data_IF_919206283353
#
_entry.id   IF_919206283353
#
_cell.length_a   1.000
_cell.length_b   1.000
_cell.length_c   1.000
_cell.angle_alpha   90.00
_cell.angle_beta   90.00
_cell.angle_gamma   90.00
#
_symmetry.space_group_name_H-M   'P 1'
#
loop_
_entity.id
_entity.type
_entity.pdbx_description
1 polymer ?
#
# COMPACT_ATOMS: atom_id res chain seq x y z
N UNK A 1 8.22 -21.23 -6.54
CA UNK A 1 6.94 -20.70 -6.57
C UNK A 1 7.02 -19.16 -6.49
N UNK A 2 6.42 -18.28 -6.73
CA UNK A 2 6.19 -16.89 -6.49
C UNK A 2 6.77 -16.51 -5.03
N UNK A 3 7.25 -15.33 -4.46
CA UNK A 3 7.40 -15.23 -3.52
C UNK A 3 6.10 -14.50 -2.82
N UNK A 4 5.82 -14.20 -1.43
CA UNK A 4 4.56 -13.85 -1.11
C UNK A 4 4.77 -13.60 0.06
N UNK A 5 3.88 -12.79 0.29
CA UNK A 5 3.93 -11.92 1.84
C UNK A 5 2.63 -11.97 2.56
N UNK A 6 2.34 -12.43 3.72
CA UNK A 6 1.22 -12.79 4.76
C UNK A 6 1.25 -12.58 5.74
N UNK A 7 0.24 -12.46 6.82
CA UNK A 7 0.18 -11.98 7.82
C UNK A 7 0.82 -13.82 8.51
N UNK A 8 1.92 -13.46 9.50
CA UNK A 8 2.47 -14.84 10.64
C UNK A 8 0.82 -15.27 10.74
N UNK A 9 0.68 -16.48 11.14
CA UNK A 9 -0.17 -17.14 12.24
C UNK A 9 0.79 -17.95 13.30
N UNK A 10 -0.09 -18.27 14.18
CA UNK A 10 0.82 -19.44 15.80
C UNK A 10 1.44 -19.89 15.27
N UNK A 11 1.45 -20.73 14.16
CA UNK A 11 1.89 -22.13 13.58
C UNK A 11 3.31 -21.70 12.91
N UNK A 12 3.18 -20.47 12.43
CA UNK A 12 4.85 -20.17 11.75
C UNK A 12 5.69 -20.13 13.04
N UNK A 13 5.39 -20.03 14.22
CA UNK A 13 6.15 -19.77 15.75
C UNK A 13 7.64 -20.28 15.61
N UNK A 14 7.36 -21.60 15.27
CA UNK A 14 8.90 -22.26 15.44
C UNK A 14 9.57 -22.24 14.23
N UNK A 15 8.82 -21.67 13.23
CA UNK A 15 9.79 -21.35 11.82
C UNK A 15 9.88 -20.06 11.61
N UNK A 16 9.74 -19.07 12.10
CA UNK A 16 10.52 -17.68 12.75
C UNK A 16 11.53 -17.96 13.57
N UNK A 17 11.21 -18.36 14.59
CA UNK A 17 12.41 -18.52 15.76
C UNK A 17 13.77 -19.10 15.12
N UNK A 18 13.82 -20.65 14.55
CA UNK A 18 14.78 -20.80 13.84
C UNK A 18 15.37 -19.76 12.50
N UNK A 19 14.43 -19.08 11.63
CA UNK A 19 14.82 -17.73 11.17
C UNK A 19 15.39 -16.87 11.75
N UNK A 20 14.78 -16.70 13.32
CA UNK A 20 15.89 -15.66 13.99
C UNK A 20 17.43 -16.01 14.41
N UNK A 21 17.13 -17.39 14.86
CA UNK A 21 18.59 -18.01 15.14
C UNK A 21 19.50 -18.08 13.84
N UNK A 22 18.92 -18.84 12.98
CA UNK A 22 19.91 -18.86 11.52
C UNK A 22 20.73 -17.28 11.17
N UNK A 23 19.69 -16.18 11.44
CA UNK A 23 19.78 -14.89 10.55
C UNK A 23 20.84 -14.23 11.64
N UNK A 24 20.56 -14.37 12.88
CA UNK A 24 21.55 -14.17 13.85
C UNK A 24 22.81 -14.57 13.86
N UNK A 25 22.77 -15.76 13.66
CA UNK A 25 24.34 -16.64 13.68
C UNK A 25 24.93 -16.54 12.25
N UNK A 26 24.74 -15.79 10.91
CA UNK A 26 25.42 -15.68 9.87
C UNK A 26 26.18 -14.25 10.64
N UNK A 27 26.12 -13.36 11.33
CA UNK A 27 27.28 -12.55 11.91
C UNK A 27 28.27 -13.23 11.89
N UNK A 28 28.16 -14.37 12.44
CA UNK A 28 29.83 -14.77 12.85
C UNK A 28 30.12 -14.61 14.39
N UNK A 29 28.86 -14.28 15.49
CA UNK A 29 29.10 -14.25 16.89
C UNK A 29 29.56 -15.57 17.32
N UNK A 30 30.29 -15.28 18.46
CA UNK A 30 30.28 -16.52 19.08
C UNK A 30 29.81 -17.53 19.59
N UNK A 31 29.99 -18.81 19.90
CA UNK A 31 28.72 -19.88 19.69
C UNK A 31 28.07 -20.26 20.89
N UNK A 32 28.82 -20.03 22.11
CA UNK A 32 28.67 -19.57 23.65
C UNK A 32 27.97 -18.51 23.64
N UNK A 33 27.97 -17.53 23.02
CA UNK A 33 27.03 -16.34 23.20
C UNK A 33 25.71 -16.67 22.02
N UNK A 34 26.00 -17.04 20.78
CA UNK A 34 24.92 -18.07 20.26
C UNK A 34 24.14 -18.94 20.93
N UNK A 35 24.28 -19.96 21.51
CA UNK A 35 24.10 -20.77 22.76
C UNK A 35 22.93 -20.15 23.64
N UNK A 36 23.57 -18.97 24.47
CA UNK A 36 22.77 -18.38 25.24
C UNK A 36 21.54 -17.44 24.78
N UNK A 37 21.60 -16.77 23.68
CA UNK A 37 20.83 -16.37 22.75
C UNK A 37 19.50 -17.16 22.15
N UNK A 38 19.49 -18.60 21.91
CA UNK A 38 18.47 -18.86 21.13
C UNK A 38 18.10 -19.76 22.50
N UNK A 39 18.57 -19.65 23.94
CA UNK A 39 17.57 -20.16 25.09
C UNK A 39 16.39 -19.16 25.74
N UNK A 40 17.26 -17.55 25.27
CA UNK A 40 15.91 -16.82 25.64
C UNK A 40 14.99 -15.75 24.41
N UNK A 41 15.57 -16.03 23.46
CA UNK A 41 15.30 -15.60 22.56
C UNK A 41 14.57 -16.22 21.25
N UNK A 42 12.93 -15.85 21.24
CA UNK A 42 12.28 -17.13 20.54
C UNK A 42 10.94 -16.08 20.08
N UNK A 43 10.83 -16.20 19.09
CA UNK A 43 9.03 -15.81 18.12
C UNK A 43 7.91 -16.75 18.89
N UNK A 44 7.41 -16.32 19.77
CA UNK A 44 6.00 -17.37 20.32
C UNK A 44 4.83 -16.70 20.23
N UNK A 45 3.39 -17.90 20.60
CA UNK A 45 2.16 -17.57 19.78
C UNK A 45 1.98 -15.88 20.62
N UNK A 46 2.35 -15.84 21.78
CA UNK A 46 1.98 -14.48 22.53
C UNK A 46 2.67 -13.31 21.90
N UNK A 47 3.62 -13.50 21.13
CA UNK A 47 4.56 -12.48 20.37
C UNK A 47 3.69 -12.06 18.90
N UNK A 48 3.24 -13.48 18.36
CA UNK A 48 2.51 -13.15 17.22
C UNK A 48 1.14 -12.97 17.35
N UNK A 49 0.77 -12.77 18.51
CA UNK A 49 -0.79 -11.83 19.29
C UNK A 49 -0.56 -10.61 19.41
N UNK A 50 0.80 -10.56 19.50
CA UNK A 50 1.03 -8.86 20.33
C UNK A 50 1.43 -7.93 19.37
N UNK A 51 2.16 -8.55 18.17
CA UNK A 51 2.59 -7.85 17.07
C UNK A 51 1.65 -7.93 15.87
N UNK A 52 2.39 -6.77 14.88
CA UNK A 52 1.73 -6.80 13.30
C UNK A 52 3.03 -7.88 12.73
N UNK A 53 3.11 -8.99 12.94
CA UNK A 53 3.74 -9.59 12.27
C UNK A 53 3.63 -10.01 10.52
N UNK A 54 5.17 -9.77 9.48
CA UNK A 54 4.41 -9.87 8.33
C UNK A 54 5.50 -10.98 7.54
N UNK A 55 5.33 -12.02 6.92
CA UNK A 55 6.15 -13.40 6.74
C UNK A 55 5.95 -13.38 5.42
N UNK A 56 7.35 -13.28 4.71
CA UNK A 56 7.81 -13.72 3.26
C UNK A 56 8.06 -15.24 3.35
N UNK A 57 7.43 -15.57 2.19
CA UNK A 57 7.33 -16.91 2.20
C UNK A 57 7.32 -17.69 0.72
N UNK A 58 8.04 -18.28 0.34
CA UNK A 58 8.12 -19.01 -1.10
C UNK A 58 8.55 -20.65 -0.85
N UNK A 59 7.43 -21.71 -1.81
CA UNK A 59 6.99 -22.54 -1.78
C UNK A 59 6.18 -23.55 -0.33
N UNK A 60 5.63 -22.40 0.25
CA UNK A 60 4.88 -22.78 1.12
C UNK A 60 5.60 -22.68 2.43
N UNK A 61 6.89 -21.95 2.53
CA UNK A 61 8.01 -22.16 3.69
C UNK A 61 8.10 -20.41 3.92
N UNK A 62 8.48 -20.02 5.87
CA UNK A 62 8.51 -19.18 5.64
C UNK A 62 10.14 -18.72 5.17
N UNK A 63 10.63 -17.54 4.93
CA UNK A 63 11.92 -17.41 4.74
C UNK A 63 12.36 -15.53 5.03
N UNK A 64 11.68 -15.29 5.79
CA UNK A 64 11.79 -13.93 6.58
C UNK A 64 10.11 -13.29 7.16
N UNK A 65 10.67 -12.81 8.01
CA UNK A 65 9.98 -12.04 8.55
C UNK A 65 9.71 -10.62 9.21
N UNK A 66 9.34 -9.76 9.97
CA UNK A 66 8.54 -8.21 9.98
C UNK A 66 8.40 -8.09 11.19
N UNK A 67 7.99 -8.19 12.38
CA UNK A 67 7.10 -7.32 13.55
C UNK A 67 7.28 -6.14 13.90
N UNK A 68 5.94 -5.40 14.13
CA UNK A 68 5.70 -4.13 14.31
C UNK A 68 5.04 -4.07 15.49
N UNK A 69 5.09 -2.69 16.33
CA UNK A 69 4.50 -2.28 17.32
C UNK A 69 4.17 -0.62 17.11
N UNK A 70 3.55 -0.39 18.01
CA UNK A 70 3.26 1.04 17.87
C UNK A 70 4.07 1.11 19.49
N UNK A 71 5.20 2.72 19.32
CA UNK A 71 5.63 2.91 20.16
C UNK A 71 5.13 4.00 20.80
N UNK A 72 4.59 5.38 20.19
CA UNK A 72 3.89 6.74 20.59
C UNK A 72 2.68 6.71 19.86
N UNK A 73 2.19 7.82 19.58
CA UNK A 73 0.91 8.42 18.87
C UNK A 73 1.93 8.39 17.22
N UNK A 74 3.03 8.84 17.01
CA UNK A 74 3.67 9.45 15.84
C UNK A 74 4.21 8.35 15.21
N UNK A 75 5.07 7.10 16.14
CA UNK A 75 5.93 6.18 15.48
C UNK A 75 5.69 5.27 15.98
N UNK A 76 6.21 4.03 15.03
CA UNK A 76 5.95 2.85 14.64
C UNK A 76 7.74 2.09 14.84
N UNK A 77 7.42 1.33 15.91
CA UNK A 77 8.87 0.13 16.19
C UNK A 77 8.72 -1.00 15.36
N UNK A 78 9.88 -1.00 14.50
CA UNK A 78 10.36 -2.21 14.16
C UNK A 78 11.02 -3.32 14.95
N UNK A 79 10.08 -3.90 15.60
CA UNK A 79 10.82 -5.04 16.76
C UNK A 79 11.26 -6.12 15.72
N UNK A 80 11.01 -6.30 14.62
CA UNK A 80 11.97 -7.35 13.92
C UNK A 80 12.21 -6.93 12.54
N UNK A 81 13.35 -7.62 12.01
CA UNK A 81 13.67 -7.57 10.52
C UNK A 81 13.81 -8.72 10.36
N UNK A 82 14.26 -10.01 9.82
CA UNK A 82 15.02 -11.30 9.60
C UNK A 82 14.83 -11.57 8.34
N UNK A 83 15.98 -12.32 7.58
CA UNK A 83 16.04 -12.99 7.03
C UNK A 83 16.55 -13.89 6.46
N UNK A 84 16.38 -15.42 6.46
CA UNK A 84 17.56 -16.35 6.50
C UNK A 84 18.73 -16.18 5.52
N UNK A 85 19.61 -17.18 5.51
CA UNK A 85 21.14 -16.47 5.41
C UNK A 85 20.78 -16.86 3.80
N UNK A 86 20.30 -18.08 3.64
CA UNK A 86 20.08 -18.14 2.20
C UNK A 86 19.24 -17.78 1.38
N UNK A 87 18.30 -16.36 1.92
CA UNK A 87 17.36 -15.78 1.14
C UNK A 87 17.92 -14.20 1.17
N UNK A 88 18.93 -14.20 2.06
CA UNK A 88 19.72 -12.58 2.13
C UNK A 88 20.19 -12.09 0.47
N UNK A 89 20.13 -11.11 0.55
CA UNK A 89 20.55 -10.09 -0.54
C UNK A 89 19.83 -10.49 -1.60
N UNK A 90 18.85 -10.64 -1.53
CA UNK A 90 17.99 -10.93 -2.61
C UNK A 90 16.58 -10.31 -2.47
N UNK A 91 16.53 -8.44 -2.13
CA UNK A 91 15.93 -7.82 -1.50
C UNK A 91 14.71 -7.61 -0.59
N UNK A 92 14.60 -8.95 -0.35
CA UNK A 92 13.23 -9.36 0.71
C UNK A 92 13.28 -8.27 1.88
N UNK A 93 14.67 -8.24 2.35
CA UNK A 93 15.11 -7.20 3.74
C UNK A 93 14.12 -5.87 3.40
N UNK A 94 14.54 -5.41 2.33
CA UNK A 94 14.09 -4.46 1.54
C UNK A 94 12.69 -4.09 1.43
N UNK A 95 12.07 -5.34 0.89
CA UNK A 95 10.81 -5.04 0.32
C UNK A 95 9.94 -5.55 2.22
N UNK A 96 9.84 -5.68 3.05
CA UNK A 96 9.70 -6.25 4.01
C UNK A 96 9.38 -4.53 5.03
N UNK A 97 10.90 -4.07 5.18
CA UNK A 97 11.11 -2.80 4.98
C UNK A 97 10.10 -1.41 4.92
N UNK A 98 10.18 -1.60 3.57
CA UNK A 98 8.82 -0.63 2.88
C UNK A 98 7.81 -1.07 3.42
N UNK A 99 7.46 -2.59 3.46
CA UNK A 99 6.05 -2.88 4.24
C UNK A 99 5.88 -2.43 5.82
N UNK A 100 7.01 -2.08 6.35
CA UNK A 100 6.74 -1.26 7.74
C UNK A 100 6.30 -0.40 7.87
N UNK A 101 7.06 0.68 6.76
CA UNK A 101 6.76 2.12 6.16
C UNK A 101 5.00 2.15 5.29
N UNK A 102 4.58 1.31 4.61
CA UNK A 102 3.14 1.21 4.06
C UNK A 102 2.07 1.20 5.36
N UNK A 103 2.63 0.17 6.35
CA UNK A 103 2.15 -0.21 7.44
C UNK A 103 1.67 1.24 8.35
N UNK A 104 3.11 2.10 8.47
CA UNK A 104 3.36 3.46 9.64
C UNK A 104 2.35 4.12 8.79
N UNK A 105 2.43 4.58 7.38
CA UNK A 105 1.50 5.55 6.88
C UNK A 105 0.23 4.92 6.51
N UNK A 106 -0.30 4.24 6.93
CA UNK A 106 -1.39 3.55 6.92
C UNK A 106 -2.28 3.90 7.93
N UNK A 107 -1.76 3.91 9.23
CA UNK A 107 -1.76 4.54 10.73
C UNK A 107 -1.73 6.07 10.98
N UNK A 108 -1.45 6.62 10.10
CA UNK A 108 -1.41 7.65 10.16
C UNK A 108 -0.04 8.24 10.93
N UNK A 109 1.02 7.46 10.97
CA UNK A 109 2.36 7.42 11.54
C UNK A 109 3.36 8.18 10.93
N UNK A 110 4.41 8.82 11.56
CA UNK A 110 5.44 9.65 10.57
C UNK A 110 6.99 9.34 10.88
N UNK A 111 6.64 8.24 11.59
CA UNK A 111 8.12 7.95 11.66
C UNK A 111 8.60 5.90 12.27
N UNK A 112 9.59 5.98 11.54
CA UNK A 112 9.91 4.47 12.04
C UNK A 112 10.99 4.53 12.87
N UNK A 113 11.19 3.51 14.59
CA UNK A 113 12.15 3.45 14.78
C UNK A 113 12.77 1.72 14.72
N UNK A 114 13.60 1.72 14.85
CA UNK A 114 14.15 0.50 15.28
C UNK A 114 15.67 0.50 16.40
N UNK A 115 15.89 -0.75 16.79
CA UNK A 115 17.41 -0.68 17.19
C UNK A 115 18.34 -2.14 16.21
N UNK A 116 19.04 -1.59 15.51
CA UNK A 116 19.45 -2.43 14.84
C UNK A 116 20.65 -3.10 15.19
N UNK A 117 21.32 -4.51 14.63
CA UNK A 117 21.93 -5.45 15.46
C UNK A 117 23.37 -4.56 14.42
N UNK A 118 24.31 -4.47 15.31
CA UNK A 118 25.86 -3.98 15.21
C UNK A 118 26.52 -4.07 13.92
N UNK A 119 25.80 -5.02 13.08
CA UNK A 119 26.46 -5.28 11.76
C UNK A 119 25.14 -4.88 11.03
N UNK A 120 24.01 -4.80 10.97
CA UNK A 120 23.04 -4.52 10.27
C UNK A 120 22.79 -3.02 10.05
N UNK A 121 23.35 -1.75 10.66
CA UNK A 121 23.65 -0.46 11.02
C UNK A 121 23.50 0.47 9.22
N UNK A 122 24.69 -0.12 8.39
CA UNK A 122 24.65 0.51 7.21
C UNK A 122 23.73 0.18 6.35
N UNK A 123 22.94 -1.35 6.61
CA UNK A 123 21.40 -1.28 5.58
C UNK A 123 20.87 -0.27 6.08
N UNK A 124 20.20 -0.28 6.89
CA UNK A 124 19.20 1.00 7.43
C UNK A 124 19.58 2.45 7.13
N UNK A 125 21.03 2.60 7.14
CA UNK A 125 21.45 4.29 6.43
C UNK A 125 21.14 4.42 5.34
N UNK A 126 21.49 2.97 4.70
CA UNK A 126 21.09 3.08 2.70
C UNK A 126 19.97 3.85 2.85
N UNK A 127 19.05 3.24 4.00
CA UNK A 127 17.45 3.43 3.68
C UNK A 127 17.02 4.68 3.98
N UNK A 128 17.85 5.67 4.42
CA UNK A 128 16.97 7.13 5.05
C UNK A 128 17.03 6.98 6.72
N UNK A 129 17.59 5.88 7.09
CA UNK A 129 17.65 5.90 8.60
C UNK A 129 18.88 6.69 9.05
N UNK A 130 18.40 7.12 10.56
CA UNK A 130 19.78 8.47 11.17
C UNK A 130 19.79 7.28 12.66
N UNK A 131 21.13 7.36 12.91
CA UNK A 131 21.73 6.81 14.47
C UNK A 131 21.38 8.05 15.20
N UNK A 132 20.44 7.76 15.98
CA UNK A 132 20.28 8.61 17.58
C UNK A 132 21.10 8.27 18.39
N UNK A 133 21.24 7.76 18.94
CA UNK A 133 21.97 6.55 20.46
C UNK A 133 22.60 5.78 19.62
N UNK A 134 23.45 5.15 21.16
CA UNK A 134 24.23 4.06 20.50
C UNK A 134 24.21 3.01 21.96
N UNK A 135 24.53 1.65 21.69
CA UNK A 135 24.54 1.34 23.60
C UNK A 135 25.74 0.11 23.56
N UNK A 136 26.16 -0.51 24.13
CA UNK A 136 27.36 -1.84 23.61
C UNK A 136 26.35 -2.57 23.71
N UNK A 137 27.16 -3.71 22.75
CA UNK A 137 26.64 -5.17 22.15
C UNK A 137 26.79 -5.73 22.87
N UNK A 138 26.07 -6.78 23.71
CA UNK A 138 25.35 -7.66 24.34
C UNK A 138 26.67 -9.22 23.58
N UNK A 139 26.35 -9.02 22.32
CA UNK A 139 26.70 -10.36 21.73
C UNK A 139 27.93 -9.62 20.97
N UNK A 140 28.80 -8.68 21.05
CA UNK A 140 29.83 -8.72 20.80
C UNK A 140 30.60 -7.31 21.41
N UNK A 141 31.18 -7.48 22.03
CA UNK A 141 32.14 -6.65 23.32
C UNK A 141 32.94 -5.23 22.99
N UNK A 142 32.52 -3.95 22.40
CA UNK A 142 33.41 -3.57 21.85
C UNK A 142 32.74 -2.64 20.52
N UNK A 143 31.55 -3.18 19.73
CA UNK A 143 30.75 -2.78 19.02
C UNK A 143 29.82 -2.50 19.64
N UNK A 144 29.04 -1.19 19.07
CA UNK A 144 27.37 -0.64 19.90
C UNK A 144 26.68 -0.67 18.42
N UNK A 145 25.44 -0.87 19.28
CA UNK A 145 24.10 -0.80 18.64
C UNK A 145 23.72 0.46 18.49
N UNK A 146 23.05 1.16 17.48
CA UNK A 146 22.64 1.95 17.05
C UNK A 146 21.18 2.25 17.20
N UNK A 147 20.53 3.19 17.47
CA UNK A 147 19.22 3.31 17.84
C UNK A 147 18.74 3.90 16.90
N UNK A 148 18.22 4.06 15.53
CA UNK A 148 17.86 4.35 14.47
C UNK A 148 16.38 4.91 14.10
N UNK A 149 16.33 6.27 13.39
CA UNK A 149 15.09 6.35 13.06
C UNK A 149 15.03 6.93 11.75
N UNK A 150 13.91 6.62 11.44
CA UNK A 150 13.47 7.20 9.61
C UNK A 150 11.95 8.00 9.61
N UNK A 151 12.25 9.35 9.81
CA UNK A 151 11.04 10.28 9.40
C UNK A 151 10.54 9.98 7.63
N UNK A 152 8.70 9.76 8.11
CA UNK A 152 8.39 8.96 6.95
C UNK A 152 8.15 10.53 6.08
N UNK A 153 8.18 10.39 4.69
CA UNK A 153 7.64 11.03 3.95
C UNK A 153 6.39 11.59 3.97
N UNK A 154 5.30 12.88 3.67
CA UNK A 154 4.24 12.93 3.48
C UNK A 154 3.56 11.53 1.99
N UNK A 155 2.40 11.31 2.56
CA UNK A 155 1.25 10.54 1.93
C UNK A 155 0.77 10.94 0.94
N UNK A 156 0.97 12.47 0.70
CA UNK A 156 -0.08 13.31 -0.14
C UNK A 156 0.78 14.05 -1.03
N UNK A 157 1.05 14.35 -1.88
CA UNK A 157 1.63 15.10 -2.63
C UNK A 157 1.11 15.88 -3.68
N UNK A 158 1.04 17.34 -4.24
CA UNK A 158 0.54 18.07 -5.09
C UNK A 158 1.63 17.82 -6.50
N UNK A 159 0.65 17.99 -7.31
CA UNK A 159 1.40 17.79 -8.86
C UNK A 159 0.41 19.05 -9.53
N UNK A 160 1.70 19.61 -10.68
CA UNK A 160 1.12 20.59 -11.79
C UNK A 160 0.74 19.53 -13.05
N UNK A 161 1.04 18.55 -13.32
CA UNK A 161 0.79 17.83 -14.91
C UNK A 161 1.06 16.48 -14.36
N UNK A 162 0.84 15.49 -14.84
CA UNK A 162 0.54 14.22 -15.41
C UNK A 162 1.64 13.71 -16.57
N UNK A 163 2.51 12.53 -16.65
CA UNK A 163 2.71 12.32 -18.06
C UNK A 163 3.04 11.08 -17.53
N UNK A 164 2.11 9.89 -17.83
CA UNK A 164 1.83 7.99 -18.17
C UNK A 164 1.77 8.16 -19.00
N UNK A 165 2.95 6.85 -19.53
CA UNK A 165 3.17 6.08 -20.78
C UNK A 165 2.98 5.02 -20.69
N UNK A 166 2.38 4.03 -21.57
CA UNK A 166 2.47 2.87 -21.52
C UNK A 166 3.69 2.36 -22.61
N UNK A 167 4.48 1.37 -21.48
CA UNK A 167 5.44 0.21 -22.16
C UNK A 167 5.03 -0.31 -23.34
N UNK A 168 5.95 -0.89 -24.44
CA UNK A 168 5.76 -2.01 -25.09
C UNK A 168 6.55 -3.17 -24.66
N UNK A 169 6.92 -3.09 -23.39
CA UNK A 169 7.18 -4.97 -23.13
C UNK A 169 6.50 -5.02 -21.56
N UNK A 170 6.29 -6.39 -21.76
CA UNK A 170 4.67 -6.69 -20.87
C UNK A 170 5.71 -6.53 -19.32
N UNK A 171 4.54 -6.76 -18.47
CA UNK A 171 4.47 -6.67 -17.17
C UNK A 171 5.57 -7.81 -16.52
N UNK A 172 7.13 -7.29 -16.26
CA UNK A 172 7.80 -8.74 -16.11
C UNK A 172 7.46 -9.47 -14.75
N UNK A 173 6.37 -9.36 -13.63
CA UNK A 173 5.83 -10.33 -12.40
C UNK A 173 4.92 -11.37 -13.55
N UNK A 174 4.19 -10.63 -14.23
CA UNK A 174 3.00 -11.83 -15.00
C UNK A 174 3.69 -13.26 -15.87
N UNK A 175 5.05 -12.34 -16.66
CA UNK A 175 5.74 -13.10 -17.48
C UNK A 175 6.87 -14.12 -16.63
N UNK A 176 7.13 -13.92 -15.83
CA UNK A 176 7.98 -14.45 -14.79
C UNK A 176 6.80 -15.33 -13.99
N UNK A 177 5.52 -15.66 -13.98
CA UNK A 177 4.84 -15.96 -13.24
C UNK A 177 3.46 -16.72 -13.30
N UNK A 178 3.42 -16.81 -15.00
CA UNK A 178 2.76 -16.66 -15.80
C UNK A 178 1.60 -18.41 -15.51
N UNK A 179 2.57 -19.51 -15.26
CA UNK A 179 2.08 -21.00 -14.93
C UNK A 179 1.31 -20.51 -13.53
N UNK A 180 2.09 -20.06 -12.29
CA UNK A 180 1.61 -20.04 -11.20
C UNK A 180 -0.07 -18.76 -10.95
N UNK A 181 0.17 -17.97 -11.83
CA UNK A 181 -1.10 -17.08 -11.86
C UNK A 181 -1.93 -18.22 -12.68
N UNK A 182 -1.99 -18.85 -13.55
CA UNK A 182 -2.59 -19.49 -14.65
C UNK A 182 -3.52 -20.21 -13.55
N UNK A 183 -2.70 -21.34 -12.70
CA UNK A 183 -3.17 -22.28 -11.61
C UNK A 183 -3.84 -21.28 -10.39
N UNK A 184 -3.36 -20.33 -9.63
CA UNK A 184 -4.09 -19.41 -8.87
C UNK A 184 -5.63 -18.40 -9.38
N UNK A 185 -5.31 -18.38 -10.73
CA UNK A 185 -6.98 -18.08 -11.48
C UNK A 185 -7.98 -19.14 -11.76
N UNK A 186 -7.48 -19.99 -12.04
CA UNK A 186 -8.55 -21.15 -12.56
C UNK A 186 -8.90 -21.46 -10.72
N UNK A 187 -8.49 -21.63 -9.88
CA UNK A 187 -8.84 -21.70 -8.33
C UNK A 187 -9.85 -20.51 -8.26
N UNK A 188 -9.49 -19.22 -7.85
CA UNK A 188 -10.29 -18.21 -8.07
C UNK A 188 -11.85 -18.55 -8.67
N UNK A 189 -11.77 -18.52 -10.06
CA UNK A 189 -13.22 -18.96 -10.50
C UNK A 189 -13.90 -19.89 -10.56
N UNK A 190 -13.12 -21.07 -9.93
CA UNK A 190 -14.13 -21.79 -9.00
C UNK A 190 -15.09 -21.30 -7.67
N UNK A 191 -14.50 -20.78 -7.23
CA UNK A 191 -15.04 -19.68 -6.04
C UNK A 191 -16.21 -18.58 -6.37
N UNK A 192 -16.06 -17.59 -7.57
CA UNK A 192 -16.57 -16.63 -8.32
C UNK A 192 -16.83 -16.83 -9.59
N UNK A 193 -17.86 -17.08 -9.70
CA UNK A 193 -18.34 -17.57 -11.02
C UNK A 193 -18.35 -16.56 -12.34
N UNK A 194 -18.44 -15.52 -11.76
CA UNK A 194 -18.39 -14.24 -12.71
C UNK A 194 -17.07 -13.47 -13.17
N UNK A 195 -15.87 -14.19 -11.92
CA UNK A 195 -14.45 -13.65 -12.99
C UNK A 195 -14.04 -13.71 -13.84
N UNK A 196 -14.03 -12.88 -14.89
CA UNK A 196 -13.71 -12.73 -16.03
C UNK A 196 -12.01 -12.38 -15.97
N UNK A 197 -11.28 -12.80 -16.69
CA UNK A 197 -9.94 -12.32 -17.31
C UNK A 197 -9.40 -11.05 -17.78
N UNK A 198 -9.84 -9.84 -17.82
CA UNK A 198 -9.77 -8.73 -18.28
C UNK A 198 -8.82 -8.76 -18.30
N UNK A 199 -8.28 -7.16 -19.21
CA UNK A 199 -7.03 -6.48 -19.50
C UNK A 199 -7.36 -5.19 -18.46
N UNK A 200 -6.18 -4.55 -17.85
CA UNK A 200 -6.03 -3.44 -16.81
C UNK A 200 -4.86 -3.04 -16.93
N UNK A 201 -4.43 -1.90 -16.49
CA UNK A 201 -2.94 -1.44 -16.46
C UNK A 201 -2.43 -1.36 -15.01
N UNK A 202 -0.87 -1.46 -14.92
CA UNK A 202 -0.11 -1.37 -14.14
C UNK A 202 1.10 -0.45 -14.11
N UNK A 203 0.94 0.22 -13.25
CA UNK A 203 2.48 1.09 -13.05
C UNK A 203 3.59 0.30 -12.63
N UNK A 204 4.67 0.45 -13.12
CA UNK A 204 5.73 -0.17 -13.46
C UNK A 204 7.36 0.49 -13.05
N UNK A 205 6.93 1.90 -12.77
CA UNK A 205 8.00 3.06 -12.31
C UNK A 205 7.62 4.32 -12.00
N UNK A 206 8.12 5.16 -11.56
CA UNK A 206 7.56 6.51 -11.51
C UNK A 206 8.17 7.53 -11.20
N UNK A 207 8.70 8.42 -11.42
CA UNK A 207 9.33 9.25 -10.71
C UNK A 207 8.96 11.32 -10.88
N UNK A 208 9.24 12.01 -9.99
CA UNK A 208 8.54 13.39 -9.79
C UNK A 208 9.71 14.25 -10.02
N UNK A 209 8.99 15.13 -11.04
CA UNK A 209 9.95 16.01 -11.90
C UNK A 209 9.35 17.45 -12.35
N UNK A 210 9.94 18.04 -11.69
CA UNK A 210 9.61 19.67 -11.79
C UNK A 210 8.10 19.72 -11.96
N UNK A 211 7.49 19.48 -10.58
CA UNK A 211 6.09 19.60 -10.41
C UNK A 211 5.05 18.01 -11.40
N UNK A 212 5.98 17.47 -11.69
CA UNK A 212 5.26 16.77 -12.90
C UNK A 212 5.33 14.97 -12.43
N UNK A 213 4.01 14.30 -12.10
CA UNK A 213 4.36 12.66 -12.12
C UNK A 213 4.55 12.11 -13.40
N UNK A 214 5.77 11.69 -13.53
CA UNK A 214 5.94 10.73 -14.95
C UNK A 214 5.77 9.74 -14.10
N UNK A 215 5.20 8.34 -15.29
CA UNK A 215 4.96 7.04 -14.89
C UNK A 215 5.12 6.38 -16.08
N UNK A 216 5.43 5.37 -15.75
CA UNK A 216 5.05 3.81 -16.72
C UNK A 216 4.20 2.72 -16.35
N UNK A 217 2.95 2.83 -17.79
CA UNK A 217 2.05 1.76 -17.08
C UNK A 217 2.78 0.26 -17.98
N UNK A 218 2.38 -1.04 -17.10
CA UNK A 218 2.47 -2.02 -18.63
C UNK A 218 0.86 -2.71 -18.88
N UNK A 219 0.46 -3.00 -19.75
CA UNK A 219 -1.01 -3.47 -19.51
C UNK A 219 -0.76 -4.61 -18.87
N UNK A 220 -1.60 -5.23 -18.48
CA UNK A 220 -1.49 -6.63 -17.72
C UNK A 220 -2.57 -7.74 -17.53
N UNK A 221 -2.43 -8.45 -17.41
CA UNK A 221 -4.32 -9.72 -16.92
C UNK A 221 -4.58 -9.51 -15.64
N UNK A 222 -6.45 -9.32 -15.58
CA UNK A 222 -6.50 -9.35 -13.95
C UNK A 222 -6.35 -10.21 -13.15
N UNK A 223 -5.98 -11.30 -14.20
CA UNK A 223 -5.88 -12.58 -13.43
C UNK A 223 -3.88 -12.47 -12.90
N UNK A 224 -3.24 -11.80 -13.71
CA UNK A 224 -2.26 -11.54 -12.66
C UNK A 224 -1.96 -10.46 -11.87
N UNK A 225 -2.84 -9.21 -12.32
CA UNK A 225 -3.13 -8.12 -10.68
C UNK A 225 -3.59 -8.96 -9.65
N UNK A 226 -4.52 -9.54 -9.56
CA UNK A 226 -5.62 -10.38 -8.93
C UNK A 226 -4.04 -11.31 -7.90
N UNK A 227 -3.55 -12.54 -7.96
CA UNK A 227 -2.32 -12.58 -8.10
C UNK A 227 -1.05 -11.90 -7.43
N UNK A 228 -0.94 -11.16 -7.93
CA UNK A 228 0.40 -10.44 -6.99
C UNK A 228 -0.45 -9.34 -5.98
N UNK A 229 -1.77 -8.88 -6.08
CA UNK A 229 -1.84 -8.36 -4.79
C UNK A 229 -2.58 -9.49 -3.94
N UNK A 230 -3.07 -10.73 -4.26
CA UNK A 230 -2.86 -11.81 -3.13
C UNK A 230 -2.19 -12.30 -2.53
N UNK A 231 -1.28 -12.34 -3.13
CA UNK A 231 0.10 -12.53 -2.89
C UNK A 231 1.37 -11.92 -1.83
N UNK A 232 0.04 -10.55 -1.86
CA UNK A 232 0.94 -9.26 -0.97
C UNK A 232 1.52 -8.63 -1.44
N UNK A 233 1.62 -8.48 -2.89
CA UNK A 233 2.28 -7.57 -3.74
C UNK A 233 4.03 -7.58 -3.61
N UNK A 234 4.26 -8.89 -4.04
CA UNK A 234 5.15 -9.29 -3.98
C UNK A 234 6.69 -8.83 -4.63
N UNK A 235 6.55 -8.14 -5.38
CA UNK A 235 7.20 -7.26 -6.71
C UNK A 235 6.92 -5.62 -6.01
N UNK A 236 8.06 -5.08 -5.32
CA UNK A 236 8.01 -3.60 -4.53
C UNK A 236 8.04 -2.49 -5.96
N UNK A 237 8.36 -2.74 -7.35
CA UNK A 237 8.28 -1.94 -8.31
C UNK A 237 7.35 -1.86 -8.92
N UNK A 238 6.29 -2.38 -8.61
CA UNK A 238 4.99 -2.20 -9.27
C UNK A 238 3.76 -2.00 -8.20
N UNK A 239 3.07 -1.13 -8.65
CA UNK A 239 1.93 -0.18 -8.15
C UNK A 239 0.64 -0.22 -8.35
N UNK A 240 -0.58 -0.67 -8.07
CA UNK A 240 -1.60 -0.16 -8.45
C UNK A 240 -1.53 1.37 -8.56
N UNK A 241 -2.15 2.03 -9.69
CA UNK A 241 -2.44 3.48 -10.22
C UNK A 241 -3.75 3.39 -10.59
N UNK A 242 -4.52 4.29 -9.65
CA UNK A 242 -6.26 4.65 -9.76
C UNK A 242 -6.69 6.07 -10.46
N UNK A 243 -7.52 6.35 -10.53
CA UNK A 243 -8.18 8.08 -10.59
C UNK A 243 -9.53 8.19 -9.39
N UNK A 244 -9.25 9.47 -9.05
CA UNK A 244 -10.32 9.17 -7.97
C UNK A 244 -10.71 10.87 -8.18
N UNK A 245 -11.90 11.07 -8.00
CA UNK A 245 -12.76 12.18 -8.11
C UNK A 245 -12.89 13.00 -7.13
N UNK A 246 -12.20 13.83 -6.55
CA UNK A 246 -12.11 14.57 -5.40
C UNK A 246 -13.04 16.01 -5.05
N UNK A 247 -14.51 15.73 -4.52
CA UNK A 247 -15.77 16.37 -4.78
C UNK A 247 -15.40 17.33 -3.62
N UNK A 248 -14.99 18.43 -3.29
CA UNK A 248 -14.77 19.61 -2.76
C UNK A 248 -16.47 20.78 -2.78
N UNK A 249 -17.67 21.07 -1.59
CA UNK A 249 -18.42 21.48 -1.91
C UNK A 249 -18.75 22.54 -1.48
N UNK A 250 -19.34 23.58 -1.55
CA UNK A 250 -19.32 24.99 -1.26
C UNK A 250 -18.64 25.73 -0.09
N UNK A 251 -18.96 24.65 0.58
CA UNK A 251 -18.67 24.99 2.46
C UNK A 251 -17.56 24.17 2.86
N UNK A 252 -16.72 24.26 1.86
CA UNK A 252 -15.53 23.29 1.97
C UNK A 252 -15.63 21.77 2.48
N UNK A 253 -16.21 21.47 2.64
CA UNK A 253 -16.62 19.89 2.79
C UNK A 253 -16.13 18.69 1.78
N UNK A 254 -15.94 18.07 2.29
CA UNK A 254 -15.37 16.84 0.63
C UNK A 254 -16.90 15.70 0.88
N UNK A 255 -16.44 15.09 -0.71
CA UNK A 255 -17.80 14.23 -0.01
C UNK A 255 -17.62 12.51 -0.60
N UNK A 256 -17.37 11.75 0.20
CA UNK A 256 -16.49 10.37 0.02
C UNK A 256 -17.72 9.18 -0.08
N UNK A 257 -17.75 8.09 -1.32
CA UNK A 257 -18.53 7.28 -1.37
C UNK A 257 -18.50 5.97 -0.78
N UNK A 258 -19.54 5.45 -0.32
CA UNK A 258 -19.84 4.88 0.81
C UNK A 258 -20.37 3.47 -0.11
N UNK A 259 -19.77 2.52 -0.63
CA UNK A 259 -19.46 1.49 -1.27
C UNK A 259 -20.96 0.31 -1.25
N UNK A 260 -22.35 0.33 -1.93
CA UNK A 260 -23.16 -0.51 -1.40
C UNK A 260 -22.55 -2.29 -1.08
N UNK A 261 -23.43 -2.46 -1.07
CA UNK A 261 -23.45 -4.54 -0.36
C UNK A 261 -22.93 -5.31 -2.35
N UNK A 262 -23.38 -4.59 -2.97
CA UNK A 262 -22.92 -4.80 -4.54
C UNK A 262 -21.45 -5.43 -5.27
N UNK A 263 -20.96 -4.27 -4.05
CA UNK A 263 -19.07 -3.96 -5.20
C UNK A 263 -18.44 -4.74 -4.21
N UNK A 264 -17.20 -5.22 -4.79
CA UNK A 264 -16.02 -5.91 -4.03
C UNK A 264 -15.70 -5.45 -2.76
N UNK A 265 -15.92 -4.35 -2.43
CA UNK A 265 -15.36 -2.64 -1.18
C UNK A 265 -16.39 -2.41 -0.29
N UNK A 266 -17.89 -3.36 -0.41
CA UNK A 266 -19.24 -3.19 0.36
C UNK A 266 -18.42 -2.56 1.61
N UNK A 267 -19.26 -1.05 2.00
CA UNK A 267 -19.01 -0.50 3.39
C UNK A 267 -17.78 0.39 3.48
N UNK A 268 -17.31 -0.26 2.71
CA UNK A 268 -16.17 1.31 2.61
C UNK A 268 -16.31 2.72 2.63
N UNK A 269 -15.27 3.60 2.70
CA UNK A 269 -15.77 5.14 1.93
C UNK A 269 -14.24 5.58 1.74
N UNK A 270 -14.49 5.78 0.18
CA UNK A 270 -13.60 6.93 -0.56
C UNK A 270 -14.06 7.29 -1.70
N UNK A 271 -13.17 8.90 -2.36
CA UNK A 271 -13.81 9.42 -3.55
C UNK A 271 -14.26 8.45 -4.40
N UNK A 272 -15.18 8.77 -5.12
CA UNK A 272 -15.40 7.90 -6.53
C UNK A 272 -14.53 7.62 -6.96
N UNK A 273 -14.39 6.63 -8.31
CA UNK A 273 -13.15 6.23 -8.96
C UNK A 273 -12.75 5.05 -9.12
N UNK A 274 -11.97 4.51 -9.97
CA UNK A 274 -11.52 3.09 -10.80
C UNK A 274 -10.45 3.23 -11.18
N UNK A 275 -10.04 1.67 -11.09
CA UNK A 275 -8.69 1.50 -11.28
C UNK A 275 -8.56 2.02 -13.35
N UNK A 276 -7.16 2.19 -13.90
CA UNK A 276 -7.36 2.21 -15.57
C UNK A 276 -6.63 1.10 -16.25
N UNK A 277 -7.37 1.12 -17.35
CA UNK A 277 -7.85 0.16 -18.19
C UNK A 277 -7.40 0.51 -19.72
N UNK A 278 -7.17 -0.38 -20.78
CA UNK A 278 -6.62 0.36 -22.31
C UNK A 278 -7.28 1.04 -23.02
N UNK A 279 -8.57 1.13 -22.15
CA UNK A 279 -9.56 2.11 -22.86
C UNK A 279 -9.24 3.90 -22.73
N UNK A 280 -8.45 4.29 -21.50
CA UNK A 280 -7.76 4.88 -20.71
C UNK A 280 -7.20 5.97 -21.94
N UNK A 281 -6.97 5.04 -22.76
CA UNK A 281 -5.59 5.43 -23.67
C UNK A 281 -6.45 6.87 -25.00
N UNK A 282 -5.15 7.91 -24.59
CA UNK A 282 -5.19 9.08 -25.75
C UNK A 282 -4.93 8.74 -26.78
N UNK A 283 -5.30 9.12 -28.19
CA UNK A 283 -5.03 9.45 -29.45
C UNK A 283 -3.73 9.14 -29.63
N UNK A 284 -3.42 9.67 -28.87
CA UNK A 284 -1.04 9.44 -29.26
C UNK A 284 -0.87 8.37 -27.97
N UNK A 285 -1.83 7.61 -26.89
CA UNK A 285 -0.99 6.06 -26.64
C UNK A 285 -0.51 7.19 -25.03
N UNK A 286 -0.99 7.60 -24.49
CA UNK A 286 -1.03 8.09 -23.31
C UNK A 286 -1.93 7.84 -22.55
N UNK A 287 -1.69 7.23 -21.27
CA UNK A 287 -2.90 7.28 -20.16
C UNK A 287 -3.33 8.24 -19.69
N UNK A 288 -4.85 8.31 -20.13
CA UNK A 288 -5.44 9.93 -19.73
C UNK A 288 -6.28 9.49 -18.47
N UNK A 289 -5.46 9.94 -17.03
CA UNK A 289 -5.98 9.42 -15.77
C UNK A 289 -6.44 10.49 -15.44
N UNK A 290 -6.90 11.52 -15.91
CA UNK A 290 -7.92 12.58 -15.82
C UNK A 290 -9.03 12.43 -16.68
N UNK A 291 -8.97 11.79 -17.87
CA UNK A 291 -10.14 11.56 -18.44
C UNK A 291 -11.07 10.63 -17.92
N UNK A 292 -10.41 9.58 -17.46
CA UNK A 292 -10.68 8.13 -16.46
C UNK A 292 -11.71 9.12 -15.30
N UNK A 293 -11.08 10.00 -14.47
CA UNK A 293 -11.30 10.74 -13.24
C UNK A 293 -12.83 11.05 -13.27
N UNK A 294 -12.90 11.31 -14.59
CA UNK A 294 -14.05 12.67 -15.37
C UNK A 294 -15.40 11.86 -15.61
N UNK A 295 -14.80 10.66 -16.36
CA UNK A 295 -15.81 8.92 -16.55
C UNK A 295 -16.77 8.64 -15.40
N UNK A 296 -15.45 8.14 -14.41
CA UNK A 296 -15.84 7.48 -12.89
C UNK A 296 -16.36 8.29 -12.32
N UNK A 297 -16.42 9.86 -12.31
CA UNK A 297 -17.73 10.63 -12.01
C UNK A 297 -18.74 10.96 -12.58
N UNK A 298 -19.01 11.13 -13.50
CA UNK A 298 -20.35 10.76 -14.25
C UNK A 298 -21.05 9.44 -14.20
N UNK A 299 -20.56 8.41 -13.99
CA UNK A 299 -20.99 7.30 -13.86
C UNK A 299 -21.43 7.01 -12.48
N UNK A 300 -20.51 6.92 -11.24
CA UNK A 300 -21.05 6.91 -10.17
C UNK A 300 -21.51 8.17 -9.46
N UNK A 301 -21.71 9.38 -9.95
CA UNK A 301 -21.99 10.61 -9.22
C UNK A 301 -23.18 11.19 -9.86
N UNK A 302 -23.19 11.04 -11.34
CA UNK A 302 -23.99 11.79 -12.44
C UNK A 302 -23.72 13.14 -12.71
N UNK A 303 -22.79 14.06 -11.65
CA UNK A 303 -22.35 14.89 -12.05
C UNK A 303 -21.41 15.30 -13.13
N UNK A 304 -21.42 15.60 -14.03
CA UNK A 304 -20.50 16.40 -15.93
C UNK A 304 -19.33 17.24 -15.36
N UNK A 305 -18.26 17.31 -16.80
CA UNK A 305 -17.15 17.99 -16.42
C UNK A 305 -17.61 19.52 -15.96
N UNK A 306 -18.78 19.65 -16.66
CA UNK A 306 -19.43 21.29 -16.66
C UNK A 306 -20.23 21.69 -14.59
N UNK A 307 -20.33 20.35 -14.29
CA UNK A 307 -20.71 20.70 -13.05
C UNK A 307 -19.53 20.81 -11.90
N UNK A 308 -18.54 21.09 -12.47
CA UNK A 308 -17.35 20.69 -11.34
C UNK A 308 -16.25 21.52 -12.06
N UNK A 309 -15.41 22.33 -11.15
CA UNK A 309 -14.39 23.46 -11.39
C UNK A 309 -12.86 22.51 -10.71
N UNK A 310 -12.23 22.07 -11.55
CA UNK A 310 -10.92 21.11 -11.05
C UNK A 310 -9.79 22.69 -10.31
N UNK A 311 -9.33 22.24 -9.00
CA UNK A 311 -9.16 22.87 -8.32
C UNK A 311 -7.43 21.98 -7.91
N UNK A 312 -6.78 21.23 -8.39
CA UNK A 312 -5.78 20.61 -8.12
C UNK A 312 -5.20 19.20 -8.59
N UNK A 313 -4.50 18.65 -8.81
CA UNK A 313 -4.02 17.31 -9.10
C UNK A 313 -3.02 16.95 -7.83
N UNK A 314 -3.61 15.70 -6.66
CA UNK A 314 -2.74 14.96 -6.01
C UNK A 314 -2.47 13.80 -6.41
N UNK A 315 -1.14 13.15 -5.76
CA UNK A 315 -0.67 12.02 -5.78
C UNK A 315 -0.80 11.78 -4.21
N UNK A 316 -1.54 10.24 -4.08
CA UNK A 316 -1.37 10.10 -2.55
C UNK A 316 -0.96 8.32 -2.74
N UNK A 317 -0.11 8.13 -1.66
CA UNK A 317 0.48 6.71 -1.45
C UNK A 317 -0.29 5.65 -0.72
N UNK A 318 -0.19 4.68 -0.77
CA UNK A 318 -1.11 4.28 0.04
C UNK A 318 -0.28 3.02 0.02
N UNK A 319 1.07 2.72 0.27
CA UNK A 319 1.72 1.37 -0.04
C UNK A 319 1.85 0.80 -1.46
N UNK A 320 1.36 -0.10 -1.86
CA UNK A 320 1.04 -0.78 -3.05
C UNK A 320 -0.26 0.10 -3.97
N UNK A 321 -0.62 0.93 -3.74
CA UNK A 321 -1.95 1.68 -3.93
C UNK A 321 -1.20 3.15 -4.05
N UNK A 322 -1.39 3.63 -5.52
CA UNK A 322 -1.33 5.04 -5.79
C UNK A 322 -2.31 5.37 -6.49
N UNK A 323 -3.14 6.08 -5.71
CA UNK A 323 -4.41 7.41 -6.15
C UNK A 323 -3.76 8.72 -6.95
N UNK A 324 -4.18 9.16 -8.12
CA UNK A 324 -4.04 9.77 -9.02
C UNK A 324 -5.43 10.72 -8.32
N UNK A 325 -6.07 12.35 -7.54
CA UNK A 325 -7.17 12.60 -7.32
C UNK A 325 -7.19 13.97 -8.16
N UNK A 326 -8.14 14.33 -8.49
CA UNK A 326 -8.21 15.92 -9.24
C UNK A 326 -9.60 16.17 -7.86
N UNK A 327 -8.76 17.52 -7.16
CA UNK A 327 -9.26 17.98 -6.54
C UNK A 327 -10.63 18.93 -7.69
N UNK A 328 -12.33 18.58 -7.00
CA UNK A 328 -13.31 19.38 -7.86
C UNK A 328 -13.74 20.55 -6.82
N UNK A 329 -13.94 21.63 -7.11
CA UNK A 329 -14.87 22.34 -6.31
C UNK A 329 -16.03 22.35 -6.91
N UNK A 330 -16.92 22.09 -6.49
CA UNK A 330 -18.63 22.11 -6.66
C UNK A 330 -19.41 23.20 -5.72
N UNK A 331 -19.99 24.08 -6.58
CA UNK A 331 -20.36 25.64 -5.87
C UNK A 331 -21.83 24.79 -5.87
N UNK A 332 -22.12 24.04 -4.78
CA UNK A 332 -23.46 23.57 -4.05
C UNK A 332 -23.23 23.41 -2.88
N UNK A 333 -24.21 23.37 -1.74
CA UNK A 333 -23.98 22.53 -0.29
C UNK A 333 -23.86 21.13 -0.68
N UNK A 334 -23.22 20.74 0.46
CA UNK A 334 -22.69 19.48 0.47
C UNK A 334 -23.81 18.63 0.24
N UNK A 335 -25.11 18.45 1.28
CA UNK A 335 -26.48 17.83 1.71
C UNK A 335 -27.32 17.56 0.54
N UNK A 336 -27.46 18.60 -0.49
CA UNK A 336 -27.69 19.05 -2.14
C UNK A 336 -26.90 18.01 -2.83
N UNK A 337 -25.83 17.88 -3.24
CA UNK A 337 -24.64 17.24 -3.72
C UNK A 337 -25.25 15.46 -3.07
N UNK A 338 -25.13 15.20 -1.79
CA UNK A 338 -25.50 14.09 -1.43
C UNK A 338 -26.27 13.57 -1.98
N UNK A 339 -27.51 13.85 -1.78
CA UNK A 339 -28.84 13.92 -2.25
C UNK A 339 -29.25 13.97 -3.76
N UNK A 340 -28.23 14.48 -4.63
CA UNK A 340 -28.59 14.13 -5.58
C UNK A 340 -27.63 13.25 -6.67
N UNK A 341 -26.27 12.70 -6.13
CA UNK A 341 -25.68 11.63 -6.03
C UNK A 341 -26.53 10.47 -5.75
N UNK A 342 -26.91 10.10 -4.35
CA UNK A 342 -28.02 9.35 -4.07
C UNK A 342 -28.94 9.06 -5.48
N UNK A 343 -29.72 9.82 -5.46
CA UNK A 343 -31.09 9.55 -6.20
C UNK A 343 -30.68 9.36 -7.66
N UNK A 344 -29.11 10.00 -8.05
CA UNK A 344 -28.72 9.12 -9.46
C UNK A 344 -28.19 7.44 -8.95
N UNK A 345 -27.77 7.45 -8.20
CA UNK A 345 -26.92 5.74 -8.02
C UNK A 345 -28.44 5.22 -7.98
N UNK A 346 -29.41 5.52 -6.98
CA UNK A 346 -30.56 4.92 -7.10
C UNK A 346 -31.08 4.72 -8.55
N UNK A 347 -30.94 5.39 -9.55
CA UNK A 347 -31.42 5.30 -10.72
C UNK A 347 -30.64 4.51 -11.77
N UNK A 348 -29.82 4.59 -11.52
CA UNK A 348 -28.90 3.63 -12.05
C UNK A 348 -28.50 1.76 -11.83
N UNK A 349 -28.17 1.16 -13.29
CA UNK A 349 -28.23 -0.40 -12.90
C UNK A 349 -27.20 -0.85 -12.22
N UNK A 350 -26.24 -0.15 -11.50
CA UNK A 350 -24.94 -0.79 -10.81
C UNK A 350 -25.04 -0.29 -9.34
N UNK A 351 -26.09 1.00 -9.21
CA UNK A 351 -26.04 1.13 -7.70
C UNK A 351 -24.67 0.89 -6.72
N UNK A 352 -23.86 1.62 -7.04
CA UNK A 352 -22.41 0.94 -6.41
C UNK A 352 -22.68 2.32 -4.88
N UNK A 353 -23.36 3.32 -5.05
CA UNK A 353 -23.37 4.13 -3.63
C UNK A 353 -24.29 3.84 -2.73
N UNK A 354 -24.44 3.13 -1.52
CA UNK A 354 -25.35 3.26 -0.62
C UNK A 354 -25.34 4.48 -0.20
N UNK A 355 -24.61 5.36 0.02
CA UNK A 355 -24.15 6.53 0.65
C UNK A 355 -22.81 7.07 0.30
N UNK A 356 -23.46 8.73 0.43
CA UNK A 356 -22.33 9.87 -0.14
C UNK A 356 -21.72 10.10 1.51
N UNK A 357 -20.46 10.01 2.13
CA UNK A 357 -20.60 10.38 3.81
C UNK A 357 -19.89 12.22 3.33
N UNK A 358 -19.95 12.96 4.27
CA UNK A 358 -19.84 14.39 3.87
C UNK A 358 -18.80 14.24 5.10
N UNK A 359 -17.51 14.83 4.69
CA UNK A 359 -16.69 14.80 5.25
C UNK A 359 -16.33 16.39 6.03
N UNK A 360 -16.01 16.89 7.21
CA UNK A 360 -15.70 18.57 7.14
C UNK A 360 -15.17 18.74 7.94
N UNK A 361 -14.51 17.64 9.02
CA UNK A 361 -13.82 17.98 9.70
C UNK A 361 -12.67 16.98 10.02
N UNK A 362 -11.05 16.85 10.28
CA UNK A 362 -10.61 15.78 11.05
C UNK A 362 -11.20 14.49 11.47
N UNK A 363 -12.05 14.87 12.21
CA UNK A 363 -12.36 14.19 13.25
C UNK A 363 -14.00 12.99 11.88
N UNK A 364 -14.31 13.44 11.35
CA UNK A 364 -15.02 12.86 10.73
C UNK A 364 -13.97 11.61 9.87
N UNK A 365 -12.88 11.68 9.68
CA UNK A 365 -11.87 10.92 9.19
C UNK A 365 -11.63 9.58 10.22
N UNK A 366 -12.00 9.71 11.84
CA UNK A 366 -11.49 8.57 12.50
C UNK A 366 -12.24 7.07 12.10
N UNK A 367 -13.63 7.64 10.89
CA UNK A 367 -14.44 6.07 10.73
C UNK A 367 -13.57 4.97 10.25
N UNK A 368 -13.05 4.08 10.52
CA UNK A 368 -12.47 2.80 10.34
C UNK A 368 -13.11 2.33 8.72
N UNK A 369 -13.74 2.68 8.49
CA UNK A 369 -14.06 2.03 7.22
C UNK A 369 -13.96 3.20 5.94
N UNK A 370 -13.13 4.28 6.62
CA UNK A 370 -12.59 5.00 5.38
C UNK A 370 -11.63 4.40 4.93
N UNK A 371 -11.02 4.10 3.92
CA UNK A 371 -9.89 3.71 3.33
C UNK A 371 -8.69 4.48 3.63
N UNK A 372 -7.01 4.02 3.93
CA UNK A 372 -6.09 4.77 4.18
C UNK A 372 -5.77 5.92 3.56
N UNK A 373 -5.86 6.02 2.05
CA UNK A 373 -5.59 7.09 1.38
C UNK A 373 -6.27 7.87 0.94
N UNK A 374 -7.67 7.44 1.20
CA UNK A 374 -8.90 8.77 0.94
C UNK A 374 -8.20 9.38 2.97
N UNK A 375 -8.09 8.84 3.53
CA UNK A 375 -7.84 9.33 5.41
C UNK A 375 -7.25 10.25 4.87
N UNK A 376 -5.70 9.99 4.28
CA UNK A 376 -4.76 10.72 3.91
C UNK A 376 -4.73 12.01 3.49
N UNK A 377 -5.61 12.13 1.89
CA UNK A 377 -6.37 12.52 1.27
C UNK A 377 -7.13 13.90 2.40
N UNK A 378 -8.00 13.57 3.07
CA UNK A 378 -8.75 14.31 3.88
C UNK A 378 -8.11 15.38 4.99
N UNK A 379 -7.03 14.64 5.75
CA UNK A 379 -6.01 15.20 6.36
C UNK A 379 -4.87 16.45 5.79
N UNK A 380 -4.81 16.64 4.27
CA UNK A 380 -4.28 16.72 3.53
C UNK A 380 -4.73 18.69 2.96
N UNK A 381 -6.35 18.18 3.09
CA UNK A 381 -7.27 19.27 2.67
C UNK A 381 -8.02 19.49 3.57
N UNK A 382 -8.04 19.26 4.70
CA UNK A 382 -9.08 19.67 5.91
C UNK A 382 -8.35 20.47 6.93
N UNK A 383 -8.61 21.39 7.35
CA UNK A 383 -7.93 22.42 8.19
C UNK A 383 -7.11 21.22 9.54
#
# INVERSE_FOLDING_TARGET
MPLKLRPATEADAPALTDILHRAKASWGYPEEKMAEFRDYWRISEATIQSLTLTVAERDGQPIAFSGLSPQSEDTLLVDFLFVAPEAQRQGIGDLLLKRAEDHAHRQGLSRLYLESDANAGPFYEKRGFRTMATRPSEMSPGKEIPLMEKPLAPAVYRVDALNIEVSDEPWAFETKHADAIDAYFEEARKRIPMLWNGRTMKLTGFEFKDGTFNGTCAECSFAAFLAWRDWGAPDASSFNLFGSAILRSAEGALLYGVMSRKTATAGMIYPPGGNLDPTDLTEDGKVDVVGAIYRELEEETGLKRDDVKPAGLLVTFDGWRISIGQLMDVPRPAEELRTEILRFSEASEEQELADMRIIRTRADLEDSAIVPYARSLGKYLLP
#
